data_IF_776762359395
#
_entry.id   IF_776762359395
#
_cell.length_a   1.000
_cell.length_b   1.000
_cell.length_c   1.000
_cell.angle_alpha   90.00
_cell.angle_beta   90.00
_cell.angle_gamma   90.00
#
_symmetry.space_group_name_H-M   'P 1'
#
loop_
_entity.id
_entity.type
_entity.pdbx_description
1 polymer ?
#
# COMPACT_ATOMS: atom_id res chain seq x y z
N UNK A 1 11.56 25.87 -31.28
CA UNK A 1 10.56 25.72 -31.14
C UNK A 1 9.89 25.24 -30.19
N UNK A 2 9.05 25.71 -29.15
CA UNK A 2 8.66 25.28 -28.07
C UNK A 2 8.84 26.27 -26.52
N UNK A 3 9.42 27.29 -26.62
CA UNK A 3 9.40 27.90 -24.96
C UNK A 3 7.92 28.76 -24.61
N UNK A 4 6.98 28.51 -25.58
CA UNK A 4 5.73 28.97 -25.29
C UNK A 4 4.26 27.82 -24.33
N UNK A 5 5.18 27.18 -24.20
CA UNK A 5 3.92 26.26 -23.44
C UNK A 5 4.16 26.02 -21.80
N UNK A 6 4.99 26.42 -21.18
CA UNK A 6 5.84 27.01 -20.02
C UNK A 6 5.13 27.86 -19.51
N UNK A 7 4.55 29.37 -20.25
CA UNK A 7 4.19 30.76 -19.25
C UNK A 7 2.94 30.63 -19.55
N UNK A 8 1.65 30.68 -20.07
CA UNK A 8 0.22 30.22 -19.84
C UNK A 8 -0.17 30.03 -18.39
N UNK A 9 -0.19 30.99 -17.41
CA UNK A 9 -0.47 30.90 -16.03
C UNK A 9 -2.38 31.37 -16.54
N UNK A 10 -3.07 31.16 -15.89
CA UNK A 10 -4.28 31.87 -16.49
C UNK A 10 -4.65 32.85 -15.57
N UNK A 11 -5.38 34.01 -16.20
CA UNK A 11 -5.15 34.99 -16.35
C UNK A 11 -5.96 34.99 -14.30
N UNK A 12 -5.00 36.06 -13.80
CA UNK A 12 -5.64 35.88 -12.37
C UNK A 12 -4.84 35.18 -11.34
N UNK A 13 -4.05 34.74 -11.20
CA UNK A 13 -2.93 33.50 -10.16
C UNK A 13 -2.26 34.27 -10.44
N UNK A 14 -1.72 34.15 -9.01
CA UNK A 14 -0.81 35.09 -8.49
C UNK A 14 0.12 34.05 -8.29
N UNK A 15 1.36 34.46 -7.78
CA UNK A 15 2.63 33.56 -7.92
C UNK A 15 2.29 32.49 -6.27
N UNK A 16 1.79 33.03 -5.50
CA UNK A 16 1.31 32.41 -4.22
C UNK A 16 0.62 31.04 -4.27
N UNK A 17 -0.47 31.56 -5.53
CA UNK A 17 -1.45 30.20 -5.56
C UNK A 17 -0.76 29.34 -6.50
N UNK A 18 0.06 29.55 -7.29
CA UNK A 18 1.09 28.28 -8.05
C UNK A 18 1.81 27.92 -6.93
N UNK A 19 2.81 28.24 -6.44
CA UNK A 19 3.31 27.65 -5.52
C UNK A 19 2.67 27.07 -4.72
N UNK A 20 0.71 27.20 -4.27
CA UNK A 20 0.63 26.07 -3.04
C UNK A 20 -0.02 25.70 -4.13
N UNK A 21 -0.51 25.31 -5.44
CA UNK A 21 -1.14 24.40 -6.16
C UNK A 21 0.50 22.86 -5.99
N UNK A 22 1.37 24.04 -6.48
CA UNK A 22 2.69 23.02 -6.99
C UNK A 22 3.01 22.01 -5.30
N UNK A 23 2.81 22.42 -4.35
CA UNK A 23 3.34 21.40 -2.91
C UNK A 23 1.91 21.17 -3.16
N UNK A 24 0.64 20.62 -2.97
CA UNK A 24 -0.48 20.28 -3.10
C UNK A 24 -0.16 18.91 -4.02
N UNK A 25 0.59 18.74 -5.34
CA UNK A 25 0.82 18.22 -6.56
C UNK A 25 2.03 17.41 -5.62
N UNK A 26 2.93 17.64 -5.12
CA UNK A 26 3.88 17.11 -4.75
C UNK A 26 3.50 16.35 -3.60
N UNK A 27 2.46 16.84 -2.25
CA UNK A 27 2.19 15.83 -1.66
C UNK A 27 1.71 14.57 -2.33
N UNK A 28 0.11 14.53 -2.90
CA UNK A 28 0.13 14.37 -3.92
C UNK A 28 0.67 12.50 -4.88
N UNK A 29 1.85 13.33 -4.98
CA UNK A 29 2.59 12.28 -5.46
C UNK A 29 3.59 11.59 -4.59
N UNK A 30 3.71 11.99 -3.33
CA UNK A 30 4.00 11.21 -2.09
C UNK A 30 2.93 10.59 -1.51
N UNK A 31 1.54 10.30 -1.77
CA UNK A 31 0.58 9.45 -0.94
C UNK A 31 0.62 8.87 -2.55
N UNK A 32 0.72 8.90 -3.15
CA UNK A 32 0.64 7.85 -4.40
C UNK A 32 1.53 6.63 -4.58
N UNK A 33 3.43 7.25 -3.79
CA UNK A 33 3.93 6.54 -3.44
C UNK A 33 3.82 5.18 -2.03
N UNK A 34 3.37 6.25 -1.11
CA UNK A 34 3.13 5.77 0.14
C UNK A 34 1.66 4.18 -0.60
N UNK A 35 0.97 4.63 -1.55
CA UNK A 35 -0.20 3.90 -1.49
C UNK A 35 0.75 2.84 -2.42
N UNK A 36 1.81 2.81 -3.15
CA UNK A 36 2.58 1.12 -4.08
C UNK A 36 3.08 1.04 -2.99
N UNK A 37 4.00 1.35 -1.88
CA UNK A 37 4.62 0.75 -0.97
C UNK A 37 3.13 -0.20 -0.17
N UNK A 38 2.14 0.13 0.15
CA UNK A 38 0.84 -0.60 0.69
C UNK A 38 0.74 -2.22 -0.25
N UNK A 39 1.01 -2.01 -1.65
CA UNK A 39 0.59 -2.94 -2.64
C UNK A 39 1.74 -3.92 -2.29
N UNK A 40 2.99 -3.15 -2.46
CA UNK A 40 4.77 -3.97 -2.15
C UNK A 40 4.25 -5.06 -0.90
N UNK A 41 3.95 -3.78 0.41
CA UNK A 41 3.47 -4.51 1.80
C UNK A 41 2.57 -6.28 1.59
N UNK A 42 1.56 -5.88 1.21
CA UNK A 42 0.62 -6.67 0.45
C UNK A 42 0.87 -8.11 -0.22
N UNK A 43 1.78 -8.05 -0.95
CA UNK A 43 2.35 -8.94 -2.04
C UNK A 43 3.36 -9.33 -1.30
N UNK A 44 4.52 -8.90 -0.87
CA UNK A 44 5.49 -9.46 0.60
C UNK A 44 5.25 -10.51 1.02
N UNK A 45 3.87 -9.95 2.12
CA UNK A 45 3.21 -10.85 3.19
C UNK A 45 2.60 -11.88 2.67
N UNK A 46 1.56 -11.60 1.58
CA UNK A 46 0.90 -13.45 0.71
C UNK A 46 1.77 -14.17 0.53
N UNK A 47 3.23 -13.36 0.18
CA UNK A 47 4.20 -14.68 -0.70
C UNK A 47 4.68 -15.37 0.71
N UNK A 48 4.86 -14.27 2.18
CA UNK A 48 5.58 -14.97 3.28
C UNK A 48 4.33 -15.98 3.87
N UNK A 49 3.25 -15.48 3.78
CA UNK A 49 2.21 -16.59 4.20
C UNK A 49 1.76 -18.16 3.65
N UNK A 50 2.07 -18.07 1.94
CA UNK A 50 2.14 -18.54 1.28
C UNK A 50 3.90 -19.89 1.89
N UNK A 51 4.45 -19.19 2.02
CA UNK A 51 6.06 -19.99 2.41
C UNK A 51 5.86 -20.52 3.92
N UNK A 52 5.26 -19.92 5.04
CA UNK A 52 4.89 -20.52 5.85
C UNK A 52 3.77 -21.47 6.04
N UNK A 53 2.97 -21.61 5.01
CA UNK A 53 1.79 -23.02 4.73
C UNK A 53 2.77 -23.94 4.03
N UNK A 54 3.84 -23.51 2.91
CA UNK A 54 4.59 -24.49 2.56
C UNK A 54 5.80 -25.66 4.11
N UNK A 55 6.03 -24.52 4.48
CA UNK A 55 7.00 -24.87 5.58
C UNK A 55 6.35 -26.02 6.71
N UNK A 56 4.98 -25.29 6.69
CA UNK A 56 4.23 -26.26 7.75
C UNK A 56 3.92 -27.56 6.99
N UNK A 57 3.70 -27.87 5.95
CA UNK A 57 3.28 -28.92 5.39
C UNK A 57 4.78 -29.91 5.12
N UNK A 58 6.03 -29.62 4.84
CA UNK A 58 7.16 -29.99 5.06
C UNK A 58 7.10 -30.42 6.12
N UNK A 59 7.16 -29.46 7.55
CA UNK A 59 7.29 -30.11 8.96
C UNK A 59 6.82 -31.24 9.02
N UNK A 60 5.37 -31.08 8.99
CA UNK A 60 4.42 -32.59 8.87
C UNK A 60 5.12 -33.74 8.25
N UNK A 61 5.37 -33.56 6.86
CA UNK A 61 6.16 -34.72 6.24
C UNK A 61 7.31 -35.06 6.79
N UNK A 62 7.94 -33.90 7.79
CA UNK A 62 8.87 -35.12 8.29
C UNK A 62 8.88 -35.94 9.61
N UNK A 63 7.68 -35.60 10.12
CA UNK A 63 7.37 -36.47 11.30
C UNK A 63 6.92 -35.08 12.43
N UNK A 64 7.33 -33.47 11.97
CA UNK A 64 6.89 -32.65 13.30
C UNK A 64 5.45 -32.03 13.02
N UNK A 65 4.37 -33.21 13.16
CA UNK A 65 2.98 -32.91 13.51
C UNK A 65 2.17 -31.80 14.33
N UNK A 66 2.76 -31.72 15.71
CA UNK A 66 2.75 -30.73 16.53
C UNK A 66 3.41 -29.18 16.14
N UNK A 67 4.27 -29.49 15.54
CA UNK A 67 4.74 -27.97 15.03
C UNK A 67 3.96 -27.20 13.84
N UNK A 68 3.78 -28.50 13.05
CA UNK A 68 2.72 -28.13 12.04
C UNK A 68 1.50 -27.57 11.93
N UNK A 69 0.90 -28.05 13.27
CA UNK A 69 -0.39 -27.95 13.76
C UNK A 69 -0.53 -26.21 14.66
N UNK A 70 0.74 -26.28 15.30
CA UNK A 70 1.10 -24.81 15.74
C UNK A 70 0.78 -23.71 14.89
N UNK A 71 1.92 -23.88 13.79
CA UNK A 71 2.00 -22.69 12.47
C UNK A 71 0.88 -22.36 11.88
N UNK A 72 -0.34 -24.06 11.76
CA UNK A 72 -1.53 -23.52 10.75
C UNK A 72 -2.37 -22.86 11.35
N UNK A 73 -2.23 -23.04 13.10
CA UNK A 73 -3.51 -22.64 14.03
C UNK A 73 -2.93 -20.96 14.26
N UNK A 74 -1.56 -20.93 14.70
CA UNK A 74 -1.22 -19.27 15.15
C UNK A 74 -0.64 -18.23 14.18
N UNK A 75 -0.50 -18.73 12.64
CA UNK A 75 0.16 -17.77 12.01
C UNK A 75 -0.06 -17.51 10.47
N UNK A 76 -0.28 -18.90 9.80
CA UNK A 76 -1.24 -19.21 8.27
C UNK A 76 -1.86 -18.67 8.48
N UNK A 77 -2.30 -17.33 7.63
CA UNK A 77 -3.25 -17.01 7.34
C UNK A 77 -4.02 -15.80 8.44
N UNK A 78 -2.68 -15.60 9.38
CA UNK A 78 -2.87 -14.63 10.72
C UNK A 78 -2.94 -12.94 9.91
N UNK A 79 -4.41 -12.46 10.35
CA UNK A 79 -4.51 -11.10 10.42
C UNK A 79 -3.44 -10.49 10.68
N UNK A 80 -2.56 -9.40 9.66
CA UNK A 80 -1.64 -8.23 10.06
C UNK A 80 -2.01 -7.45 11.28
N UNK A 81 -3.32 -6.80 11.14
CA UNK A 81 -3.86 -6.27 12.10
C UNK A 81 -5.11 -6.45 12.84
N UNK A 82 -5.55 -6.26 13.92
CA UNK A 82 -7.09 -7.08 14.35
C UNK A 82 -7.92 -6.55 13.24
N UNK A 83 -8.39 -7.23 12.91
CA UNK A 83 -9.14 -8.14 12.02
C UNK A 83 -9.42 -7.43 10.61
N UNK A 84 -7.62 -7.31 10.26
CA UNK A 84 -7.34 -6.93 8.82
C UNK A 84 -6.46 -7.69 8.27
N UNK A 85 -6.31 -8.06 7.15
CA UNK A 85 -5.65 -9.04 5.99
C UNK A 85 -5.10 -7.59 5.28
N UNK A 86 -3.93 -7.95 4.87
CA UNK A 86 -2.96 -6.71 3.87
C UNK A 86 -3.95 -5.84 3.24
N UNK A 87 -4.85 -6.71 2.24
CA UNK A 87 -5.66 -6.11 0.95
C UNK A 87 -6.54 -5.24 1.68
N UNK A 88 -7.10 -5.52 3.03
CA UNK A 88 -8.58 -4.76 3.39
C UNK A 88 -7.30 -3.03 4.38
N UNK A 89 -5.90 -3.34 4.32
CA UNK A 89 -5.28 -2.09 4.73
C UNK A 89 -4.81 -1.20 3.58
N UNK A 90 -4.64 -2.07 2.53
CA UNK A 90 -4.85 -1.42 1.16
C UNK A 90 -6.33 -0.71 0.76
N UNK A 91 -7.51 -1.68 0.81
CA UNK A 91 -9.00 -0.96 0.45
C UNK A 91 -9.34 0.05 2.16
N UNK A 92 -9.00 0.16 2.99
CA UNK A 92 -9.14 1.53 3.94
C UNK A 92 -8.43 2.70 3.66
N UNK A 93 -7.04 2.07 2.91
CA UNK A 93 -6.51 3.38 2.97
C UNK A 93 -6.35 4.46 1.58
N UNK A 94 -7.25 3.65 0.58
CA UNK A 94 -7.29 3.96 -0.92
C UNK A 94 -8.71 4.59 -0.68
N UNK A 95 -9.71 3.80 0.32
CA UNK A 95 -11.13 4.84 0.53
C UNK A 95 -11.07 5.84 2.01
N UNK A 96 -10.27 5.53 2.56
CA UNK A 96 -10.32 6.71 3.50
C UNK A 96 -9.39 7.79 3.69
N UNK A 97 -8.38 7.51 2.57
CA UNK A 97 -7.02 8.85 3.05
C UNK A 97 -6.66 8.69 0.85
N UNK A 98 -6.62 8.25 0.42
CA UNK A 98 -6.02 8.55 -1.23
C UNK A 98 -7.45 8.91 -1.78
N UNK A 99 -8.41 8.31 -1.58
CA UNK A 99 -9.60 8.82 -2.46
C UNK A 99 -9.87 10.47 -2.19
N UNK A 100 -9.97 10.50 -0.74
CA UNK A 100 -10.37 11.90 0.02
C UNK A 100 -9.41 13.06 -0.76
N UNK A 101 -8.04 12.80 -0.53
CA UNK A 101 -7.01 13.46 -1.00
C UNK A 101 -7.08 13.96 -2.84
N UNK A 102 -7.42 12.67 -3.45
CA UNK A 102 -7.41 12.82 -4.77
C UNK A 102 -8.90 13.68 -5.41
N UNK A 103 -9.65 14.04 -4.49
CA UNK A 103 -10.94 14.81 -5.58
C UNK A 103 -11.11 16.13 -4.74
N UNK A 104 -9.82 16.38 -3.81
CA UNK A 104 -9.34 18.03 -3.59
C UNK A 104 -8.25 18.31 -4.71
#
# INVERSE_FOLDING_TARGET
MGKDRLDRRPAGVDDATVEAVGKLSEALETVERARGALYTFHQLMGHADLQAGEASEQLRAAGHGDIADRLDTDLVGRNVLPGRWTFQVVEEFDEGYWQVFRDH
#
